data_IF_650696861311
#
_entry.id   IF_650696861311
#
_cell.length_a   1.000
_cell.length_b   1.000
_cell.length_c   1.000
_cell.angle_alpha   90.00
_cell.angle_beta   90.00
_cell.angle_gamma   90.00
#
_symmetry.space_group_name_H-M   'P 1'
#
loop_
_entity.id
_entity.type
_entity.pdbx_description
1 polymer ?
#
# COMPACT_ATOMS: atom_id res chain seq x y z
N UNK A 1 23.13 -3.35 -19.97
CA UNK A 1 22.33 -3.22 -18.87
C UNK A 1 20.94 -2.94 -18.50
N UNK A 2 20.23 -3.00 -20.13
CA UNK A 2 18.61 -3.10 -19.61
C UNK A 2 17.92 -4.09 -19.28
N UNK A 3 18.80 -5.46 -19.46
CA UNK A 3 17.96 -6.78 -19.51
C UNK A 3 17.78 -7.11 -17.77
N UNK A 4 19.16 -6.50 -17.21
CA UNK A 4 18.75 -6.54 -16.08
C UNK A 4 17.49 -5.74 -15.07
N UNK A 5 17.65 -4.77 -15.17
CA UNK A 5 16.93 -3.49 -14.94
C UNK A 5 15.19 -4.19 -15.65
N UNK A 6 14.99 -4.83 -16.64
CA UNK A 6 13.81 -5.12 -17.35
C UNK A 6 13.49 -6.24 -16.70
N UNK A 7 14.04 -7.02 -16.31
CA UNK A 7 13.72 -8.65 -15.68
C UNK A 7 13.52 -8.29 -13.97
N UNK A 8 13.90 -7.45 -13.72
CA UNK A 8 13.63 -6.92 -11.97
C UNK A 8 12.37 -6.68 -12.39
N UNK A 9 11.65 -5.97 -13.36
CA UNK A 9 10.74 -4.88 -13.39
C UNK A 9 9.65 -6.22 -13.65
N UNK A 10 9.54 -7.45 -14.27
CA UNK A 10 8.97 -8.37 -14.21
C UNK A 10 8.99 -9.37 -13.04
N UNK A 11 9.93 -9.23 -12.53
CA UNK A 11 9.84 -10.09 -11.30
C UNK A 11 9.07 -9.24 -10.15
N UNK A 12 9.21 -8.33 -10.10
CA UNK A 12 8.63 -7.11 -8.90
C UNK A 12 6.99 -7.13 -9.48
N UNK A 13 6.76 -6.80 -10.89
CA UNK A 13 5.09 -6.74 -11.61
C UNK A 13 4.09 -8.26 -10.71
N UNK A 14 5.01 -9.12 -10.52
CA UNK A 14 4.39 -10.23 -10.28
C UNK A 14 4.00 -10.17 -8.75
N UNK A 15 5.35 -9.64 -8.05
CA UNK A 15 5.24 -9.37 -6.51
C UNK A 15 4.42 -8.79 -6.12
N UNK A 16 4.26 -7.71 -6.98
CA UNK A 16 3.02 -6.24 -6.51
C UNK A 16 2.00 -6.60 -6.55
N UNK A 17 1.69 -7.77 -7.07
CA UNK A 17 0.48 -8.15 -7.99
C UNK A 17 -1.03 -9.16 -6.26
N UNK A 18 0.86 -9.99 -6.33
CA UNK A 18 0.53 -11.16 -5.59
C UNK A 18 0.78 -10.57 -4.08
N UNK A 19 1.34 -9.19 -3.46
CA UNK A 19 1.40 -8.43 -2.23
C UNK A 19 0.02 -7.95 -2.47
N UNK A 20 -0.82 -7.31 -3.37
CA UNK A 20 -1.39 -6.34 -3.24
C UNK A 20 -2.84 -7.47 -3.17
N UNK A 21 -2.83 -8.52 -3.51
CA UNK A 21 -4.10 -9.70 -2.99
C UNK A 21 -4.02 -9.95 -1.97
N UNK A 22 -2.57 -10.32 -1.35
CA UNK A 22 -2.48 -10.34 -0.08
C UNK A 22 -3.04 -9.32 0.84
N UNK A 23 -2.59 -8.30 1.02
CA UNK A 23 -3.27 -7.04 1.32
C UNK A 23 -4.50 -7.14 1.32
N UNK A 24 -4.99 -7.02 0.05
CA UNK A 24 -6.12 -6.55 0.74
C UNK A 24 -7.64 -7.60 1.14
N UNK A 25 -6.89 -8.87 0.81
CA UNK A 25 -8.00 -9.82 1.83
C UNK A 25 -7.36 -9.43 3.26
N UNK A 26 -5.88 -9.01 4.07
CA UNK A 26 -6.27 -8.89 5.43
C UNK A 26 -6.81 -7.60 5.63
N UNK A 27 -6.06 -6.35 5.14
CA UNK A 27 -7.16 -4.82 5.45
C UNK A 27 -8.76 -4.86 5.07
N UNK A 28 -9.08 -5.90 4.73
CA UNK A 28 -10.43 -5.94 4.48
C UNK A 28 -11.55 -5.10 5.59
N UNK A 29 -11.43 -4.21 4.71
CA UNK A 29 -12.62 -3.07 6.06
C UNK A 29 -13.39 -3.65 6.92
N UNK A 30 -14.23 -4.57 5.89
CA UNK A 30 -15.58 -5.69 6.69
C UNK A 30 -15.33 -6.72 7.95
N UNK A 31 -13.77 -6.56 7.62
CA UNK A 31 -12.99 -7.48 9.27
C UNK A 31 -12.50 -6.46 10.56
N UNK A 32 -12.70 -5.22 10.12
CA UNK A 32 -12.44 -4.13 10.98
C UNK A 32 -13.57 -4.67 11.94
N UNK A 33 -13.00 -4.91 13.31
CA UNK A 33 -14.26 -4.71 14.68
C UNK A 33 -14.87 -3.66 15.18
N UNK A 34 -15.69 -3.37 15.71
CA UNK A 34 -16.47 -2.25 16.25
C UNK A 34 -16.14 -0.89 15.83
N UNK A 35 -16.80 -0.91 14.31
CA UNK A 35 -17.08 0.14 13.49
C UNK A 35 -18.03 0.96 14.07
N UNK A 36 -17.55 2.19 14.43
CA UNK A 36 -18.81 3.24 14.98
C UNK A 36 -18.22 4.59 14.23
N UNK A 37 -19.15 4.61 13.07
CA UNK A 37 -19.64 5.97 11.79
C UNK A 37 -19.57 7.30 12.62
N UNK A 38 -19.61 7.63 14.53
CA UNK A 38 -18.92 8.43 14.74
C UNK A 38 -17.99 8.42 15.54
N UNK A 39 -17.57 7.52 15.25
CA UNK A 39 -15.65 7.25 15.75
C UNK A 39 -14.69 6.89 15.01
N UNK A 40 -14.71 8.06 13.55
CA UNK A 40 -13.05 7.87 12.58
C UNK A 40 -12.21 7.07 13.22
N UNK A 41 -11.54 7.49 14.84
CA UNK A 41 -10.37 7.12 15.03
C UNK A 41 -10.18 5.41 15.45
N UNK A 42 -10.83 4.99 15.91
CA UNK A 42 -11.82 3.62 15.92
C UNK A 42 -11.49 2.96 14.93
N UNK A 43 -11.93 3.55 13.88
CA UNK A 43 -11.66 3.18 12.47
C UNK A 43 -10.22 3.13 11.99
N UNK A 44 -9.35 4.32 12.13
CA UNK A 44 -8.10 4.30 11.57
C UNK A 44 -7.35 3.46 12.44
N UNK A 45 -7.84 3.44 13.81
CA UNK A 45 -6.40 1.89 14.38
C UNK A 45 -7.22 0.90 13.69
N UNK A 46 -7.99 0.51 13.87
CA UNK A 46 -8.85 -0.92 13.42
C UNK A 46 -7.39 -0.86 12.20
N UNK A 47 -8.02 -0.39 10.95
CA UNK A 47 -7.22 -0.20 9.96
C UNK A 47 -5.57 -0.24 10.50
N UNK A 48 -4.57 0.10 11.15
CA UNK A 48 -3.46 0.37 11.49
C UNK A 48 -3.07 -0.90 12.19
N UNK A 49 -4.10 -1.31 13.01
CA UNK A 49 -3.97 -2.85 13.41
C UNK A 49 -3.75 -3.69 12.97
N UNK A 50 -4.43 -3.87 11.59
CA UNK A 50 -4.96 -4.75 10.44
C UNK A 50 -3.84 -5.00 9.58
N UNK A 51 -2.88 -4.08 9.26
CA UNK A 51 -1.65 -3.73 8.38
C UNK A 51 -0.77 -3.91 8.85
N UNK A 52 -0.02 -3.54 10.32
CA UNK A 52 0.99 -3.50 10.62
C UNK A 52 1.68 -4.58 11.15
N UNK A 53 1.28 -5.82 11.11
CA UNK A 53 1.64 -7.34 11.04
C UNK A 53 2.05 -8.02 10.10
N UNK A 54 1.13 -7.01 8.97
CA UNK A 54 1.72 -7.38 7.97
C UNK A 54 2.47 -6.79 7.25
N UNK A 55 2.98 -5.28 7.33
CA UNK A 55 3.82 -5.04 7.30
C UNK A 55 5.31 -5.57 7.90
N UNK A 56 4.95 -5.95 9.12
CA UNK A 56 6.44 -6.53 9.86
C UNK A 56 6.82 -7.68 9.16
N UNK A 57 5.48 -8.39 8.87
CA UNK A 57 6.21 -9.94 8.07
C UNK A 57 6.73 -9.46 7.17
N UNK A 58 6.47 -8.95 6.34
CA UNK A 58 6.66 -8.56 4.89
C UNK A 58 8.26 -7.93 4.76
N UNK A 59 8.42 -6.84 5.96
CA UNK A 59 9.62 -6.08 6.08
C UNK A 59 10.53 -7.38 6.40
N UNK A 60 10.27 -8.27 7.48
CA UNK A 60 11.43 -9.22 8.08
C UNK A 60 11.53 -9.80 6.71
N UNK A 61 10.79 -10.80 5.92
CA UNK A 61 10.88 -11.52 4.84
C UNK A 61 11.82 -11.09 3.43
N UNK A 62 11.63 -9.75 3.63
CA UNK A 62 12.53 -8.87 2.46
C UNK A 62 14.26 -8.59 3.16
N UNK A 63 13.88 -8.36 4.57
CA UNK A 63 15.74 -8.70 5.55
C UNK A 63 16.12 -9.80 4.88
N UNK A 64 15.27 -10.80 5.29
CA UNK A 64 16.14 -12.71 5.50
C UNK A 64 16.56 -12.39 3.44
N UNK A 65 15.57 -12.03 2.53
CA UNK A 65 15.98 -12.19 0.97
C UNK A 65 17.15 -11.45 0.68
N UNK A 66 17.53 -10.50 1.41
CA UNK A 66 18.61 -9.37 1.04
C UNK A 66 19.67 -10.41 1.71
N UNK A 67 19.89 -10.43 2.79
CA UNK A 67 21.16 -11.56 3.44
C UNK A 67 21.32 -12.61 1.98
N UNK A 68 20.37 -13.31 1.27
CA UNK A 68 20.74 -14.23 0.21
C UNK A 68 20.96 -13.90 -1.48
N UNK A 69 20.20 -12.62 -1.38
CA UNK A 69 20.92 -11.76 -2.86
C UNK A 69 21.34 -10.81 -2.65
N UNK A 70 22.54 -10.94 -3.91
CA UNK A 70 22.66 -9.55 -4.27
C UNK A 70 22.34 -8.67 -5.25
N UNK A 71 21.05 -8.72 -5.16
CA UNK A 71 20.44 -7.74 -6.42
C UNK A 71 19.29 -6.54 -5.56
N UNK A 72 20.60 -5.21 -4.71
CA UNK A 72 19.70 -4.60 -4.00
C UNK A 72 18.64 -3.63 -5.11
N UNK A 73 18.88 -3.61 -6.48
CA UNK A 73 17.82 -3.10 -6.91
C UNK A 73 16.54 -3.56 -6.67
N UNK A 74 16.21 -5.09 -6.97
CA UNK A 74 15.07 -5.39 -6.93
C UNK A 74 14.08 -5.61 -5.37
N UNK A 75 15.13 -5.48 -4.50
CA UNK A 75 14.73 -4.94 -2.85
C UNK A 75 13.98 -3.66 -2.59
N UNK A 76 14.95 -2.69 -3.85
CA UNK A 76 14.11 -1.26 -3.43
C UNK A 76 12.76 -1.28 -3.90
N UNK A 77 12.83 -2.04 -5.42
CA UNK A 77 11.26 -2.51 -6.35
C UNK A 77 10.55 -2.75 -5.18
N UNK A 78 10.53 -3.89 -4.65
CA UNK A 78 9.93 -5.13 -3.53
C UNK A 78 9.39 -4.26 -2.34
N UNK A 79 10.28 -3.31 -1.66
CA UNK A 79 9.65 -2.23 -0.41
C UNK A 79 8.89 -1.25 -1.11
N UNK A 80 9.05 -0.86 -2.21
CA UNK A 80 8.01 0.54 -2.78
C UNK A 80 6.77 -0.07 -3.33
N UNK A 81 6.55 -1.23 -3.79
CA UNK A 81 5.58 -2.31 -3.97
C UNK A 81 4.67 -2.59 -2.82
N UNK A 82 5.35 -2.89 -1.10
CA UNK A 82 4.45 -3.11 -0.04
C UNK A 82 4.32 -1.79 -0.27
N UNK A 83 5.09 -0.63 -0.21
CA UNK A 83 3.87 0.98 0.04
C UNK A 83 2.71 0.95 -0.68
N UNK A 84 3.05 0.93 -1.95
CA UNK A 84 2.11 0.85 -3.10
C UNK A 84 0.60 0.24 -2.49
N UNK A 85 1.33 -1.02 -2.23
CA UNK A 85 0.16 -2.31 -1.53
C UNK A 85 -0.53 -1.45 -0.44
N UNK A 86 -0.27 -1.04 0.16
CA UNK A 86 -0.65 -0.30 1.58
C UNK A 86 -1.64 0.79 1.33
N UNK A 87 -0.99 1.92 0.48
CA UNK A 87 -1.60 3.07 0.16
C UNK A 87 -2.97 2.55 -0.80
N UNK A 88 -2.76 1.73 -1.63
CA UNK A 88 -4.15 0.92 -2.13
C UNK A 88 -5.15 0.40 -1.68
N UNK A 89 -4.93 -0.21 -0.45
CA UNK A 89 -5.92 -0.76 0.55
C UNK A 89 -6.23 0.17 1.79
N UNK A 90 -5.43 1.31 1.62
CA UNK A 90 -6.11 2.33 2.91
C UNK A 90 -7.03 3.64 1.65
N UNK A 91 -6.75 3.89 0.30
CA UNK A 91 -7.89 4.05 -0.25
C UNK A 91 -8.93 3.45 -0.31
N UNK A 92 -8.99 2.13 -0.84
CA UNK A 92 -10.29 0.84 -0.57
C UNK A 92 -11.06 1.27 0.75
N UNK A 93 -10.37 0.93 1.49
CA UNK A 93 -10.76 1.10 2.84
C UNK A 93 -11.58 2.58 3.34
N UNK A 94 -10.97 3.43 3.07
CA UNK A 94 -11.39 5.00 3.06
C UNK A 94 -12.65 5.25 2.20
N UNK A 95 -12.63 4.27 0.53
CA UNK A 95 -13.68 4.58 0.26
C UNK A 95 -15.29 3.68 0.94
N UNK A 96 -14.75 2.69 1.23
CA UNK A 96 -15.69 1.64 2.13
C UNK A 96 -16.11 2.48 3.50
N UNK A 97 -15.28 3.14 4.38
CA UNK A 97 -15.58 3.96 5.20
C UNK A 97 -16.74 5.45 4.77
N UNK A 98 -16.15 5.76 3.94
CA UNK A 98 -17.12 6.76 3.92
C UNK A 98 -18.37 6.56 2.98
N UNK A 99 -18.78 5.81 2.31
CA UNK A 99 -19.78 5.22 2.06
C UNK A 99 -20.72 4.31 3.02
N UNK A 100 -20.26 3.67 4.13
CA UNK A 100 -20.60 3.43 5.37
C UNK A 100 -21.17 4.32 6.05
N UNK A 101 -20.49 5.50 6.09
CA UNK A 101 -20.34 6.53 6.80
C UNK A 101 -21.93 7.50 6.64
N UNK A 102 -21.94 7.67 4.97
CA UNK A 102 -22.85 8.57 4.41
C UNK A 102 -23.76 8.01 3.82
N UNK A 103 -23.97 6.46 3.95
CA UNK A 103 -25.23 5.81 3.46
C UNK A 103 -24.73 6.18 1.67
N UNK A 104 -23.50 6.44 1.09
CA UNK A 104 -23.43 6.19 -0.47
C UNK A 104 -22.92 5.11 -1.03
N UNK A 105 -23.14 5.41 -2.14
CA UNK A 105 -22.48 4.49 -3.03
C UNK A 105 -21.26 4.98 -3.98
N UNK A 106 -20.35 5.65 -3.32
CA UNK A 106 -18.90 6.30 -4.39
C UNK A 106 -17.89 4.71 -4.97
N UNK A 107 -18.24 4.81 -6.03
CA UNK A 107 -17.18 3.49 -6.49
C UNK A 107 -15.74 4.22 -7.05
N UNK A 108 -14.45 3.66 -6.74
CA UNK A 108 -13.22 4.01 -6.57
C UNK A 108 -12.93 4.22 -8.30
N UNK A 109 -13.61 4.68 -9.27
CA UNK A 109 -13.81 5.24 -10.39
C UNK A 109 -14.32 6.37 -10.44
N UNK A 110 -15.34 6.88 -9.44
CA UNK A 110 -15.90 7.87 -9.47
C UNK A 110 -15.46 9.05 -9.10
N UNK A 111 -14.03 8.59 -8.43
CA UNK A 111 -13.14 9.51 -7.07
C UNK A 111 -11.93 9.91 -8.51
N UNK A 112 -11.84 11.67 -8.64
CA UNK A 112 -11.07 12.41 -9.24
C UNK A 112 -10.15 12.59 -8.23
N UNK A 113 -9.17 11.84 -7.86
CA UNK A 113 -8.53 11.99 -7.01
C UNK A 113 -6.87 11.14 -7.45
N UNK A 114 -5.94 11.88 -6.81
CA UNK A 114 -4.57 11.19 -7.59
C UNK A 114 -3.23 11.12 -6.48
N UNK A 115 -2.80 10.06 -6.00
CA UNK A 115 -1.75 10.23 -5.13
C UNK A 115 -0.67 9.62 -5.97
N UNK A 116 0.64 10.86 -5.24
CA UNK A 116 1.67 11.06 -6.28
C UNK A 116 2.56 10.53 -5.25
N UNK A 117 3.38 9.76 -5.53
CA UNK A 117 4.45 9.42 -4.94
C UNK A 117 5.45 10.20 -5.05
N UNK A 118 6.21 10.86 -3.90
CA UNK A 118 8.02 12.25 -4.24
C UNK A 118 8.85 11.85 -3.25
N UNK A 119 9.58 11.91 -3.47
CA UNK A 119 11.11 12.11 -2.97
C UNK A 119 11.48 10.48 -3.37
N UNK A 120 12.16 9.50 -2.14
CA UNK A 120 12.33 8.53 -2.59
C UNK A 120 11.44 7.41 -2.83
N UNK A 121 10.03 7.32 -2.57
CA UNK A 121 8.92 6.88 -2.64
C UNK A 121 8.88 7.13 -4.02
N UNK A 122 9.12 8.07 -4.78
CA UNK A 122 8.41 8.30 -5.64
C UNK A 122 9.42 7.49 -7.52
N UNK A 123 10.91 7.47 -6.49
CA UNK A 123 11.93 6.91 -7.48
C UNK A 123 12.02 5.43 -7.25
N UNK A 124 11.30 5.09 -6.88
CA UNK A 124 11.75 3.76 -6.24
C UNK A 124 12.67 3.48 -5.32
N UNK A 125 13.51 4.32 -4.64
CA UNK A 125 14.44 4.06 -3.73
C UNK A 125 14.43 4.38 -2.00
N UNK A 126 12.98 3.24 -1.77
CA UNK A 126 12.87 2.94 -0.76
C UNK A 126 13.71 2.28 0.22
N UNK A 127 13.88 2.76 1.62
CA UNK A 127 14.66 1.81 2.27
C UNK A 127 13.85 1.69 4.00
N UNK A 128 13.92 0.98 4.38
CA UNK A 128 13.07 0.41 5.91
C UNK A 128 12.80 1.49 6.41
N UNK A 129 13.21 2.34 7.18
CA UNK A 129 13.71 3.94 7.73
C UNK A 129 12.88 5.16 6.73
N UNK A 130 12.52 4.91 5.59
CA UNK A 130 12.43 6.11 4.62
C UNK A 130 11.17 6.56 4.71
N UNK A 131 10.64 7.84 5.13
CA UNK A 131 9.68 7.99 4.83
C UNK A 131 8.97 8.14 3.81
N UNK A 132 7.97 8.01 3.84
CA UNK A 132 6.79 7.81 2.57
C UNK A 132 6.22 9.44 1.75
N UNK A 133 6.87 10.47 1.10
CA UNK A 133 6.37 11.32 0.61
C UNK A 133 5.46 11.52 -0.51
N UNK A 134 4.07 11.51 0.18
CA UNK A 134 2.83 11.54 -1.11
C UNK A 134 1.95 13.16 -1.04
N UNK A 135 2.00 13.24 -2.03
CA UNK A 135 1.18 14.08 -2.70
C UNK A 135 -0.35 13.87 -3.01
N UNK A 136 -1.24 14.09 -2.31
CA UNK A 136 -2.71 14.03 -2.77
C UNK A 136 -3.19 15.15 -3.83
N UNK A 137 -3.63 14.75 -5.17
CA UNK A 137 -4.52 15.97 -6.26
C UNK A 137 -5.97 15.33 -6.32
N UNK A 138 -6.70 16.23 -6.23
CA UNK A 138 -8.34 16.00 -6.30
C UNK A 138 -8.76 16.87 -7.51
N UNK A 139 -9.48 16.48 -8.50
CA UNK A 139 -10.37 16.74 -9.65
C UNK A 139 -11.46 18.11 -9.00
N UNK A 140 -11.42 18.90 -9.37
CA UNK A 140 -13.36 19.51 -9.72
C UNK A 140 -13.70 18.54 -9.69
N UNK A 141 -14.93 17.95 -8.93
CA UNK A 141 -16.29 17.15 -9.24
C UNK A 141 -17.19 18.79 -9.59
#
# INVERSE_FOLDING_TARGET
MSDFHQSNRIINEKYRRELLDHVKKFACPENISDFDAKDPQKFYLGFKNCVTPLINTEIERLKKSLTLASNSHLFLLKITALVDAIIQAAFDASIWFHNQTLQKKLYPKDISLAVIARGGYGREELYFQSNVDVQIISGKN
#
